data_IF_091662139379
#
_entry.id   IF_091662139379
#
_cell.length_a   1.000
_cell.length_b   1.000
_cell.length_c   1.000
_cell.angle_alpha   90.00
_cell.angle_beta   90.00
_cell.angle_gamma   90.00
#
_symmetry.space_group_name_H-M   'P 1'
#
loop_
_entity.id
_entity.type
_entity.pdbx_description
1 polymer ?
#
# COMPACT_ATOMS: atom_id res chain seq x y z
N UNK A 1 13.29 23.46 -12.11
CA UNK A 1 13.39 22.28 -11.69
C UNK A 1 11.72 21.90 -11.00
N UNK A 2 11.23 20.91 -11.49
CA UNK A 2 9.82 20.93 -11.70
C UNK A 2 9.21 19.43 -10.10
N UNK A 3 9.07 19.76 -9.23
CA UNK A 3 8.78 19.07 -8.34
C UNK A 3 8.29 17.49 -8.71
N UNK A 4 9.42 16.56 -8.60
CA UNK A 4 8.63 14.89 -8.95
C UNK A 4 7.02 14.91 -8.16
N UNK A 5 6.10 14.16 -9.28
CA UNK A 5 4.89 14.39 -8.61
C UNK A 5 5.02 13.06 -7.49
N UNK A 6 4.51 13.51 -5.86
CA UNK A 6 4.84 12.69 -5.16
C UNK A 6 4.30 11.28 -5.07
N UNK A 7 3.59 10.66 -6.28
CA UNK A 7 3.35 9.47 -6.20
C UNK A 7 4.27 8.84 -7.44
N UNK A 8 5.01 9.16 -8.16
CA UNK A 8 6.10 8.77 -8.95
C UNK A 8 7.50 8.51 -8.07
N UNK A 9 7.51 9.93 -7.10
CA UNK A 9 8.59 9.67 -6.19
C UNK A 9 8.81 7.98 -5.40
N UNK A 10 7.54 8.79 -4.67
CA UNK A 10 7.20 6.66 -4.35
C UNK A 10 7.36 5.31 -4.64
N UNK A 11 6.39 5.41 -6.17
CA UNK A 11 7.37 4.24 -6.66
C UNK A 11 9.07 4.00 -6.88
N UNK A 12 9.38 5.42 -7.43
CA UNK A 12 10.93 4.98 -7.40
C UNK A 12 11.39 4.56 -5.99
N UNK A 13 11.39 5.14 -4.58
CA UNK A 13 11.18 5.02 -4.20
C UNK A 13 11.36 3.29 -3.03
N UNK A 14 9.79 3.08 -3.30
CA UNK A 14 9.72 1.61 -2.78
C UNK A 14 10.14 0.73 -3.95
N UNK A 15 10.29 0.84 -4.96
CA UNK A 15 11.03 -0.18 -5.51
C UNK A 15 12.70 -0.57 -5.08
N UNK A 16 13.12 -0.16 -3.99
CA UNK A 16 14.68 -0.55 -3.51
C UNK A 16 13.91 -1.04 -2.15
N UNK A 17 12.84 -1.39 -1.47
CA UNK A 17 12.96 -1.73 -0.61
C UNK A 17 11.90 -3.16 -0.55
N UNK A 18 12.07 -4.31 0.51
CA UNK A 18 12.05 -5.38 0.62
C UNK A 18 10.46 -5.15 0.61
N UNK A 19 9.79 -6.44 0.57
CA UNK A 19 7.96 -6.62 0.86
C UNK A 19 7.75 -6.07 2.26
N UNK A 20 8.64 -7.00 3.13
CA UNK A 20 8.49 -6.91 4.73
C UNK A 20 8.58 -4.73 4.65
N UNK A 21 9.39 -4.54 4.73
CA UNK A 21 9.24 -2.88 4.84
C UNK A 21 8.60 -2.39 4.48
N UNK A 22 7.81 -2.33 2.88
CA UNK A 22 6.81 -2.17 2.59
C UNK A 22 5.39 -2.52 3.34
N UNK A 23 5.01 -3.66 3.66
CA UNK A 23 3.91 -4.22 4.67
C UNK A 23 4.15 -3.14 6.08
N UNK A 24 5.36 -3.15 6.60
CA UNK A 24 5.52 -2.00 7.82
C UNK A 24 5.48 -0.70 7.99
N UNK A 25 5.44 0.23 6.41
CA UNK A 25 5.00 1.30 6.06
C UNK A 25 3.59 1.07 6.13
N UNK A 26 3.49 0.52 5.49
CA UNK A 26 1.23 0.39 5.53
C UNK A 26 0.56 0.36 6.75
N UNK A 27 1.14 -0.55 7.62
CA UNK A 27 0.61 -0.56 9.30
C UNK A 27 1.10 0.52 10.03
N UNK A 28 2.48 0.77 9.77
CA UNK A 28 2.74 1.74 10.44
C UNK A 28 1.44 3.36 10.14
N UNK A 29 1.43 3.36 8.71
CA UNK A 29 0.29 4.36 8.20
C UNK A 29 -0.96 3.97 8.72
N UNK A 30 -1.16 2.65 8.95
CA UNK A 30 -2.69 2.57 9.77
C UNK A 30 -2.94 2.63 11.04
N UNK A 31 -1.88 2.99 12.08
CA UNK A 31 -1.56 3.27 13.01
C UNK A 31 -1.47 4.68 13.47
N UNK A 32 -1.97 5.68 12.35
CA UNK A 32 -1.54 6.78 12.21
C UNK A 32 -0.31 7.57 12.63
N UNK A 33 0.76 6.91 12.41
CA UNK A 33 1.90 7.66 12.27
C UNK A 33 2.58 8.01 10.42
N UNK A 34 2.16 9.29 10.94
CA UNK A 34 3.03 9.91 9.80
C UNK A 34 1.61 10.41 7.96
N UNK A 35 2.31 10.96 7.78
CA UNK A 35 2.21 11.20 5.88
C UNK A 35 0.40 12.27 5.85
N UNK A 36 0.13 11.95 6.71
CA UNK A 36 -1.01 13.42 6.58
C UNK A 36 -1.81 13.67 5.53
N UNK A 37 -2.21 14.69 5.48
CA UNK A 37 -3.05 14.74 3.53
C UNK A 37 -2.35 14.11 2.61
N UNK A 38 -1.38 13.73 2.74
CA UNK A 38 -0.51 13.07 1.34
C UNK A 38 -0.88 11.27 1.77
N UNK A 39 -1.41 11.07 2.86
CA UNK A 39 -1.75 9.62 3.00
C UNK A 39 -2.83 8.52 2.09
N UNK A 40 -3.24 9.27 1.69
CA UNK A 40 -3.99 8.58 0.02
C UNK A 40 -2.74 8.22 -1.19
N UNK A 41 -1.92 9.48 -1.30
CA UNK A 41 -0.73 9.31 -2.13
C UNK A 41 -0.05 8.30 -1.73
N UNK A 42 0.03 7.97 -1.17
CA UNK A 42 1.26 7.60 -0.22
C UNK A 42 0.66 5.82 -0.70
N UNK A 43 -0.43 5.37 0.30
CA UNK A 43 -0.92 4.08 0.31
C UNK A 43 -1.77 4.14 -1.17
N UNK A 44 -2.06 4.44 -2.13
CA UNK A 44 -1.94 4.28 -3.90
C UNK A 44 -0.87 3.90 -4.15
N UNK A 45 0.42 4.05 -3.90
CA UNK A 45 1.56 3.92 -4.22
C UNK A 45 1.79 2.49 -3.49
N UNK A 46 2.02 2.24 -2.75
CA UNK A 46 2.21 0.90 -1.78
C UNK A 46 1.47 0.17 -2.42
N UNK A 47 0.28 -0.01 -2.63
CA UNK A 47 -0.75 -0.91 -3.35
C UNK A 47 -0.42 -1.14 -4.66
N UNK A 48 -0.13 0.02 -5.82
CA UNK A 48 0.60 -0.44 -6.45
C UNK A 48 1.42 -1.64 -6.90
N UNK A 49 2.59 -0.68 -5.57
CA UNK A 49 3.76 -1.50 -5.70
C UNK A 49 3.46 -3.19 -5.38
N UNK A 50 3.06 -3.53 -4.71
CA UNK A 50 2.59 -4.65 -3.71
C UNK A 50 2.31 -5.44 -5.16
N UNK A 51 0.70 -4.87 -5.58
CA UNK A 51 -0.05 -5.42 -7.09
C UNK A 51 1.56 -5.93 -8.33
N UNK A 52 2.22 -4.81 -8.20
CA UNK A 52 3.37 -5.06 -9.63
C UNK A 52 4.21 -5.86 -9.25
N UNK A 53 4.74 -6.18 -7.64
CA UNK A 53 5.04 -7.46 -7.18
C UNK A 53 4.41 -8.87 -7.93
N UNK A 54 3.30 -8.97 -8.15
CA UNK A 54 2.89 -10.40 -8.10
C UNK A 54 1.93 -10.86 -6.59
N UNK A 55 1.84 -9.60 -5.49
CA UNK A 55 1.27 -10.40 -4.20
C UNK A 55 -0.36 -9.98 -4.65
N UNK A 56 -0.58 -11.50 -4.03
CA UNK A 56 -2.50 -11.31 -4.20
C UNK A 56 -3.01 -10.38 -2.79
N UNK A 57 -4.01 -9.16 -3.31
CA UNK A 57 -4.29 -8.08 -2.64
C UNK A 57 -6.10 -8.66 -2.87
N UNK A 58 -6.22 -9.83 -2.55
CA UNK A 58 -8.13 -9.72 -2.67
C UNK A 58 -8.59 -9.98 -1.67
N UNK A 59 -8.25 -10.09 -0.40
CA UNK A 59 -8.62 -9.50 0.71
C UNK A 59 -8.50 -8.81 1.30
N UNK A 60 -7.77 -7.45 0.55
CA UNK A 60 -7.64 -5.74 1.02
C UNK A 60 -8.39 -4.72 -0.19
N UNK A 61 -8.35 -5.45 -1.44
CA UNK A 61 -9.16 -4.93 -2.43
C UNK A 61 -10.54 -5.48 -3.17
N UNK A 62 -11.46 -4.83 -2.66
CA UNK A 62 -12.89 -5.45 -3.24
C UNK A 62 -13.42 -4.71 -4.52
N UNK A 63 -14.02 -5.08 -5.48
CA UNK A 63 -14.25 -4.59 -6.55
C UNK A 63 -15.40 -5.12 -6.68
N UNK A 64 -16.69 -4.14 -6.60
CA UNK A 64 -18.01 -3.74 -7.01
C UNK A 64 -18.91 -3.02 -7.92
N UNK A 65 -19.23 -3.59 -8.75
CA UNK A 65 -20.33 -2.53 -9.40
C UNK A 65 -19.52 -1.37 -10.13
N UNK A 66 -18.33 -1.79 -11.01
CA UNK A 66 -17.11 -0.87 -11.43
C UNK A 66 -16.49 0.21 -10.38
N UNK A 67 -16.61 -0.16 -9.11
CA UNK A 67 -15.69 0.46 -7.93
C UNK A 67 -15.00 -0.44 -7.36
N UNK A 68 -14.09 0.11 -7.19
CA UNK A 68 -12.55 -0.31 -6.35
C UNK A 68 -12.83 0.04 -4.90
N UNK A 69 -12.51 -0.44 -3.98
CA UNK A 69 -12.78 -0.14 -2.63
C UNK A 69 -11.57 -1.07 -2.16
N UNK A 70 -10.58 -0.18 -1.56
CA UNK A 70 -9.47 -0.62 -0.44
C UNK A 70 -9.37 -0.41 1.01
N UNK A 71 -9.24 -1.93 1.92
CA UNK A 71 -9.95 -1.77 3.10
C UNK A 71 -8.64 -1.01 4.02
N UNK A 72 -8.80 0.16 4.74
CA UNK A 72 -7.78 0.73 5.36
C UNK A 72 -7.17 0.07 6.68
N UNK A 73 -6.52 -1.02 6.47
CA UNK A 73 -6.23 -2.26 7.36
C UNK A 73 -4.53 -2.70 7.62
N UNK A 74 -3.89 -2.68 8.60
CA UNK A 74 -3.05 -3.29 8.68
C UNK A 74 -2.89 -4.85 8.33
N UNK A 75 -1.61 -5.31 7.52
CA UNK A 75 -1.71 -6.47 7.15
C UNK A 75 -0.32 -7.29 7.01
N UNK A 76 -0.49 -8.58 7.20
CA UNK A 76 0.84 -9.66 7.23
C UNK A 76 0.76 -10.45 5.83
N UNK A 77 1.90 -10.95 5.37
CA UNK A 77 2.14 -11.85 4.18
C UNK A 77 1.70 -13.29 4.69
N UNK A 78 1.00 -13.88 3.91
CA UNK A 78 0.94 -15.29 4.31
C UNK A 78 1.21 -15.96 3.17
N UNK A 79 2.46 -16.46 2.45
CA UNK A 79 2.57 -17.33 1.52
C UNK A 79 2.89 -16.06 0.47
N UNK A 80 1.64 -15.55 -0.39
CA UNK A 80 2.08 -14.47 -1.09
C UNK A 80 0.67 -13.40 -1.16
N UNK A 81 0.29 -14.03 -0.15
CA UNK A 81 -1.15 -13.23 0.32
C UNK A 81 -0.93 -11.81 1.12
N UNK A 82 -1.22 -10.87 0.87
CA UNK A 82 -1.69 -9.98 1.87
C UNK A 82 -2.77 -9.83 2.72
N UNK A 83 -2.76 -10.66 4.30
CA UNK A 83 -4.28 -10.87 4.82
C UNK A 83 -4.35 -9.40 5.59
N UNK A 84 -5.29 -9.25 5.78
CA UNK A 84 -5.53 -8.14 7.12
C UNK A 84 -5.51 -8.59 8.68
N UNK A 85 -4.54 -7.68 9.15
CA UNK A 85 -4.33 -7.88 10.50
C UNK A 85 -5.99 -7.62 11.41
N UNK A 86 -6.55 -8.70 11.51
CA UNK A 86 -7.81 -8.03 12.87
C UNK A 86 -7.44 -7.48 13.84
N UNK A 87 -7.90 -6.22 13.73
CA UNK A 87 -7.32 -5.38 15.67
C UNK A 87 -8.37 -5.80 16.25
#
# INVERSE_FOLDING_TARGET
MSTPNLYQHLLEKFSYYSINELIQLNNDTVSEKGWGSSKSTFRTALISTFSKRGLDLSNIISREDGFTSVKYVAVRLEENTLIPILQ
#
